data_IF_130451733665
#
_entry.id   IF_130451733665
#
_cell.length_a   1.000
_cell.length_b   1.000
_cell.length_c   1.000
_cell.angle_alpha   90.00
_cell.angle_beta   90.00
_cell.angle_gamma   90.00
#
_symmetry.space_group_name_H-M   'P 1'
#
loop_
_entity.id
_entity.type
_entity.pdbx_description
1 polymer ?
#
# COMPACT_ATOMS: atom_id res chain seq x y z
N UNK A 1 -10.99 -21.96 10.48
CA UNK A 1 -10.82 -23.46 9.68
C UNK A 1 -10.51 -22.67 8.24
N UNK A 2 -11.19 -22.06 7.36
CA UNK A 2 -10.55 -21.38 6.78
C UNK A 2 -9.07 -20.74 6.32
N UNK A 3 -9.04 -20.23 7.06
CA UNK A 3 -6.89 -19.91 7.51
C UNK A 3 -6.25 -21.02 7.11
N UNK A 4 -6.46 -22.15 7.78
CA UNK A 4 -5.70 -23.66 7.87
C UNK A 4 -5.94 -24.04 6.64
N UNK A 5 -7.10 -23.92 5.93
CA UNK A 5 -7.04 -24.81 4.47
C UNK A 5 -6.34 -24.31 3.77
N UNK A 6 -6.31 -22.74 3.86
CA UNK A 6 -5.58 -21.84 2.85
C UNK A 6 -4.08 -22.31 2.45
N UNK A 7 -3.25 -22.31 4.23
CA UNK A 7 -2.05 -22.81 4.34
C UNK A 7 -1.65 -24.16 3.59
N UNK A 8 -2.81 -25.21 4.69
CA UNK A 8 -2.53 -26.59 3.67
C UNK A 8 -2.89 -26.42 2.00
N UNK A 9 -3.58 -25.89 1.62
CA UNK A 9 -3.53 -25.85 0.00
C UNK A 9 -2.51 -25.38 -0.81
N UNK A 10 -1.82 -24.51 0.24
CA UNK A 10 -0.65 -23.71 -0.15
C UNK A 10 0.46 -24.97 -0.44
N UNK A 11 0.50 -25.35 0.99
CA UNK A 11 1.38 -26.54 0.89
C UNK A 11 1.58 -27.55 0.11
N UNK A 12 0.07 -28.08 -0.17
CA UNK A 12 0.37 -28.70 -1.68
C UNK A 12 0.56 -28.72 -2.71
N UNK A 13 0.16 -26.90 -2.98
CA UNK A 13 0.73 -26.55 -4.74
C UNK A 13 2.18 -26.07 -4.65
N UNK A 14 2.48 -25.84 -3.62
CA UNK A 14 4.40 -25.82 -3.57
C UNK A 14 5.15 -26.60 -4.38
N UNK A 15 4.80 -28.10 -4.52
CA UNK A 15 5.78 -28.77 -5.00
C UNK A 15 5.30 -28.70 -6.42
N UNK A 16 4.33 -28.50 -6.58
CA UNK A 16 3.29 -28.81 -8.30
C UNK A 16 4.02 -27.38 -9.12
N UNK A 17 4.32 -26.32 -8.15
CA UNK A 17 4.79 -24.83 -8.83
C UNK A 17 6.13 -25.28 -9.08
N UNK A 18 7.15 -25.76 -8.35
CA UNK A 18 8.50 -25.86 -8.01
C UNK A 18 8.52 -26.52 -9.03
N UNK A 19 8.09 -27.90 -9.11
CA UNK A 19 8.44 -28.64 -10.37
C UNK A 19 7.74 -27.75 -12.09
N UNK A 20 6.65 -26.83 -12.41
CA UNK A 20 6.43 -26.17 -13.40
C UNK A 20 7.81 -25.71 -13.68
N UNK A 21 8.17 -24.78 -12.65
CA UNK A 21 9.34 -24.02 -12.96
C UNK A 21 10.16 -24.35 -13.95
N UNK A 22 10.95 -25.40 -13.10
CA UNK A 22 11.83 -26.37 -13.04
C UNK A 22 11.69 -27.00 -14.81
N UNK A 23 10.36 -27.23 -15.09
CA UNK A 23 10.17 -27.57 -16.19
C UNK A 23 9.68 -26.65 -17.69
N UNK A 24 9.66 -25.16 -17.57
CA UNK A 24 9.70 -24.48 -17.74
C UNK A 24 11.27 -23.75 -18.31
N UNK A 25 11.92 -24.01 -17.58
CA UNK A 25 12.99 -23.65 -17.59
C UNK A 25 14.14 -24.63 -18.80
N UNK A 26 13.50 -26.22 -18.78
CA UNK A 26 14.08 -27.31 -19.30
C UNK A 26 13.31 -26.61 -20.94
N UNK A 27 12.65 -26.14 -20.82
CA UNK A 27 12.42 -25.60 -22.41
C UNK A 27 12.50 -24.68 -22.92
N UNK A 28 13.05 -23.54 -21.91
CA UNK A 28 13.70 -22.24 -22.42
C UNK A 28 14.76 -22.00 -22.37
N UNK A 29 15.92 -23.19 -21.57
CA UNK A 29 17.40 -22.97 -21.29
C UNK A 29 17.91 -23.31 -22.77
N UNK A 30 18.51 -22.19 -23.63
CA UNK A 30 19.46 -22.80 -24.81
C UNK A 30 20.21 -24.24 -25.14
N UNK A 31 20.92 -24.46 -23.42
CA UNK A 31 21.43 -25.37 -23.44
C UNK A 31 21.18 -26.99 -23.02
N UNK A 32 19.37 -26.69 -23.03
CA UNK A 32 18.15 -27.57 -22.90
C UNK A 32 18.50 -28.54 -24.49
N UNK A 33 18.36 -29.78 -25.03
CA UNK A 33 17.85 -30.14 -26.24
C UNK A 33 16.38 -29.81 -26.07
N UNK A 34 15.69 -30.00 -25.23
CA UNK A 34 14.02 -29.81 -25.21
C UNK A 34 13.52 -27.96 -25.64
N UNK A 35 14.36 -27.43 -25.78
CA UNK A 35 14.08 -25.82 -26.12
C UNK A 35 14.70 -25.91 -27.68
N UNK A 36 14.80 -26.73 -28.38
CA UNK A 36 15.07 -26.74 -29.78
C UNK A 36 13.34 -27.51 -30.51
N UNK A 37 12.69 -28.15 -29.65
CA UNK A 37 11.40 -28.63 -30.10
C UNK A 37 10.52 -26.82 -30.47
N UNK A 38 9.70 -28.15 -31.87
CA UNK A 38 8.97 -26.76 -32.63
C UNK A 38 7.45 -26.24 -31.34
N UNK A 39 7.66 -27.19 -29.94
CA UNK A 39 6.16 -26.36 -29.23
C UNK A 39 7.44 -25.76 -28.35
N UNK A 40 8.59 -26.20 -28.05
CA UNK A 40 9.10 -25.49 -27.16
C UNK A 40 9.15 -24.42 -25.89
N UNK A 41 8.69 -23.45 -27.00
CA UNK A 41 8.13 -22.13 -26.45
C UNK A 41 7.04 -22.01 -25.77
N UNK A 42 5.72 -22.96 -26.44
CA UNK A 42 4.32 -22.92 -25.76
C UNK A 42 4.59 -23.50 -24.57
N UNK A 43 5.49 -24.86 -24.01
CA UNK A 43 5.26 -25.37 -23.08
C UNK A 43 6.16 -24.81 -22.51
N UNK A 44 7.27 -23.72 -22.39
CA UNK A 44 7.53 -22.85 -21.39
C UNK A 44 6.93 -22.10 -20.82
N UNK A 45 5.89 -21.33 -22.11
CA UNK A 45 5.10 -20.36 -21.27
C UNK A 45 4.08 -20.87 -21.00
N UNK A 46 3.33 -22.22 -20.87
CA UNK A 46 2.14 -22.63 -20.33
C UNK A 46 2.89 -23.16 -18.69
N UNK A 47 4.41 -23.68 -18.89
CA UNK A 47 4.89 -23.77 -17.44
C UNK A 47 5.06 -22.74 -16.34
N UNK A 48 5.50 -21.92 -17.45
CA UNK A 48 5.88 -20.52 -16.25
C UNK A 48 4.63 -19.78 -15.82
N UNK A 49 3.58 -20.05 -16.75
CA UNK A 49 2.22 -19.06 -16.08
C UNK A 49 1.90 -20.19 -15.04
N UNK A 50 1.46 -21.40 -15.11
CA UNK A 50 1.18 -22.98 -14.21
C UNK A 50 2.12 -22.31 -12.49
N UNK A 51 3.61 -22.06 -12.94
CA UNK A 51 4.17 -21.57 -11.70
C UNK A 51 3.72 -20.36 -10.97
N UNK A 52 3.50 -19.60 -11.99
CA UNK A 52 3.14 -18.39 -11.36
C UNK A 52 1.91 -18.43 -10.55
N UNK A 53 0.57 -18.49 -11.53
CA UNK A 53 -0.41 -19.04 -10.43
C UNK A 53 -0.27 -19.85 -9.16
N UNK A 54 0.51 -20.69 -8.80
CA UNK A 54 0.77 -22.04 -7.66
C UNK A 54 1.89 -21.43 -6.66
N UNK A 55 2.68 -20.09 -7.36
CA UNK A 55 3.94 -19.86 -6.50
C UNK A 55 3.19 -19.41 -4.99
N UNK A 56 4.13 -18.85 -4.19
CA UNK A 56 4.28 -18.37 -3.04
C UNK A 56 4.56 -17.05 -3.20
N UNK A 57 3.75 -15.66 -3.41
CA UNK A 57 4.73 -14.32 -3.67
C UNK A 57 5.00 -14.12 -2.07
N UNK A 58 6.24 -13.80 -1.84
CA UNK A 58 6.84 -13.04 -0.42
C UNK A 58 6.81 -11.45 -0.73
N UNK A 59 7.39 -10.51 0.27
CA UNK A 59 7.16 -9.08 0.24
C UNK A 59 8.71 -8.71 -1.06
N UNK A 60 8.20 -8.24 -1.95
CA UNK A 60 9.32 -7.77 -2.71
C UNK A 60 10.52 -6.62 -2.21
N UNK A 61 11.34 -6.55 -2.41
CA UNK A 61 12.34 -5.80 -2.26
C UNK A 61 12.49 -4.07 -2.83
N UNK A 62 12.30 -2.62 -2.18
CA UNK A 62 12.57 -1.94 -3.50
C UNK A 62 13.85 -1.94 -4.45
N UNK A 63 14.58 -2.46 -4.19
CA UNK A 63 15.62 -2.32 -4.96
C UNK A 63 16.14 -1.30 -4.89
N UNK A 64 16.38 -0.21 -4.60
CA UNK A 64 16.54 1.10 -5.01
C UNK A 64 17.84 1.36 -4.54
N UNK A 65 18.58 1.10 -5.32
CA UNK A 65 20.34 1.54 -5.19
C UNK A 65 20.82 2.75 -5.16
N UNK A 66 20.84 3.35 -6.32
CA UNK A 66 21.07 4.89 -7.05
C UNK A 66 19.80 5.29 -7.02
N UNK A 67 19.90 6.84 -7.05
CA UNK A 67 18.78 7.70 -7.74
C UNK A 67 20.22 8.95 -8.40
N UNK A 68 19.85 10.05 -9.33
CA UNK A 68 20.12 10.71 -9.90
C UNK A 68 20.01 12.09 -9.51
N UNK A 69 20.72 13.16 -8.53
CA UNK A 69 20.69 14.13 -8.14
C UNK A 69 21.39 15.73 -8.54
N UNK A 70 21.08 16.02 -9.02
CA UNK A 70 22.00 17.33 -9.91
C UNK A 70 22.40 17.12 -10.87
N UNK A 71 22.30 15.98 -11.89
CA UNK A 71 22.45 15.26 -12.84
C UNK A 71 23.52 14.28 -12.15
N UNK A 72 24.12 14.04 -11.45
CA UNK A 72 24.93 12.98 -10.78
C UNK A 72 24.62 11.51 -9.96
N UNK A 73 24.43 11.02 -10.36
CA UNK A 73 24.27 9.43 -10.08
C UNK A 73 25.06 8.86 -8.26
N UNK A 74 24.39 9.01 -7.38
CA UNK A 74 24.68 8.51 -6.16
C UNK A 74 23.63 7.13 -5.56
N UNK A 75 24.73 6.93 -3.93
CA UNK A 75 24.28 5.60 -3.75
C UNK A 75 22.96 5.97 -2.76
N UNK A 76 22.33 5.32 -2.70
CA UNK A 76 20.71 4.88 -1.82
C UNK A 76 20.94 3.84 -1.08
N UNK A 77 20.53 4.10 0.41
CA UNK A 77 20.92 3.50 1.29
C UNK A 77 19.41 3.28 1.86
N UNK A 78 18.46 2.04 2.10
CA UNK A 78 17.44 1.79 3.25
C UNK A 78 18.00 1.52 4.23
N UNK A 79 17.21 2.47 4.98
CA UNK A 79 17.63 1.78 6.96
C UNK A 79 16.23 2.02 7.41
N UNK A 80 16.21 2.02 8.25
CA UNK A 80 15.31 1.69 9.51
C UNK A 80 15.02 2.44 10.36
N UNK A 81 14.61 3.96 10.45
CA UNK A 81 14.74 5.62 11.12
C UNK A 81 14.13 5.22 12.51
N UNK A 82 12.99 4.37 12.21
CA UNK A 82 11.90 3.66 13.36
C UNK A 82 11.34 2.35 13.23
N UNK A 83 11.30 1.53 14.23
CA UNK A 83 10.68 -0.11 14.54
C UNK A 83 10.12 0.34 15.24
N UNK A 84 8.23 -0.26 14.94
CA UNK A 84 7.79 -0.16 15.70
C UNK A 84 7.01 -1.83 15.69
N UNK A 85 6.11 -2.07 16.17
CA UNK A 85 5.29 -3.66 16.01
C UNK A 85 4.74 -3.69 14.86
N UNK A 86 4.12 -2.81 14.02
CA UNK A 86 2.75 -2.71 13.60
C UNK A 86 3.84 -2.19 11.98
N UNK A 87 4.72 -1.07 12.11
CA UNK A 87 5.25 -0.34 11.13
C UNK A 87 6.39 -0.32 11.39
N UNK A 88 7.12 0.10 10.31
CA UNK A 88 8.58 0.57 10.32
C UNK A 88 8.47 1.85 9.24
N UNK A 89 9.43 2.82 9.65
CA UNK A 89 9.76 3.77 8.90
C UNK A 89 11.10 3.63 8.56
N UNK A 90 11.17 3.49 6.97
CA UNK A 90 12.31 3.42 6.29
C UNK A 90 12.53 4.66 5.65
N UNK A 91 13.91 5.01 6.16
CA UNK A 91 14.39 6.28 5.52
C UNK A 91 15.40 5.92 4.23
N UNK A 92 15.39 6.42 2.35
CA UNK A 92 16.17 6.25 1.93
C UNK A 92 17.12 7.24 1.44
N UNK A 93 18.38 6.74 2.87
CA UNK A 93 19.63 7.86 2.68
C UNK A 93 19.75 8.07 1.16
N UNK A 94 20.49 9.19 0.87
CA UNK A 94 20.83 9.47 -0.40
C UNK A 94 22.63 9.64 -0.37
N UNK A 95 23.76 9.00 -0.65
CA UNK A 95 25.06 9.72 -0.26
C UNK A 95 25.46 10.98 -0.80
N UNK A 96 25.32 11.96 -0.55
CA UNK A 96 25.14 13.40 -1.10
C UNK A 96 26.39 13.70 -1.11
N UNK A 97 27.73 13.07 -0.48
CA UNK A 97 29.33 13.36 -0.31
C UNK A 97 30.09 13.32 -2.10
N UNK A 98 30.17 14.79 -1.82
CA UNK A 98 31.34 14.89 -3.18
C UNK A 98 30.22 15.76 -4.61
N UNK A 99 28.67 16.58 -3.87
CA UNK A 99 28.03 17.06 -4.25
C UNK A 99 28.39 18.59 -3.67
N UNK A 100 27.91 19.99 -4.74
CA UNK A 100 28.72 21.21 -3.77
C UNK A 100 28.11 21.32 -2.79
N UNK A 101 28.90 21.77 -1.23
CA UNK A 101 28.28 21.98 -0.11
C UNK A 101 27.03 23.28 -0.16
N UNK A 102 27.12 24.27 -1.30
CA UNK A 102 26.14 25.30 -1.64
C UNK A 102 24.89 24.52 -1.76
N UNK A 103 24.55 23.51 -2.47
CA UNK A 103 23.49 23.00 -2.46
C UNK A 103 22.12 22.85 -1.13
N UNK A 104 21.02 23.55 -2.24
CA UNK A 104 20.00 23.53 -0.47
C UNK A 104 19.48 22.20 -0.54
N UNK A 105 19.53 22.01 1.02
CA UNK A 105 18.80 21.15 2.02
C UNK A 105 17.35 21.07 0.82
N UNK A 106 17.15 19.22 0.61
CA UNK A 106 15.91 19.31 0.07
C UNK A 106 15.13 18.54 1.19
N UNK A 107 13.77 18.79 0.46
CA UNK A 107 12.76 18.83 1.48
C UNK A 107 12.35 17.35 1.85
N UNK A 108 11.84 17.69 3.39
CA UNK A 108 11.40 15.91 3.74
C UNK A 108 10.35 15.61 3.86
N UNK A 109 10.26 14.00 3.28
CA UNK A 109 8.37 13.75 2.53
C UNK A 109 8.70 12.79 2.94
N UNK A 110 7.60 12.60 3.78
CA UNK A 110 6.85 11.57 4.44
C UNK A 110 5.95 10.85 3.56
N UNK A 111 5.93 9.41 2.86
CA UNK A 111 5.11 8.92 1.87
C UNK A 111 4.26 7.42 3.00
N UNK A 112 3.27 7.78 3.06
CA UNK A 112 2.04 7.09 4.24
C UNK A 112 1.91 5.78 2.89
N UNK A 113 1.84 5.12 2.87
CA UNK A 113 1.93 3.72 2.24
C UNK A 113 0.65 3.33 3.11
N UNK A 114 -0.72 2.47 2.39
CA UNK A 114 -1.70 1.92 1.66
C UNK A 114 -1.40 0.92 3.02
N UNK A 115 -2.37 0.65 4.26
CA UNK A 115 -2.39 -0.75 5.05
C UNK A 115 -3.67 -1.28 4.57
N UNK A 116 -3.68 -1.57 3.13
CA UNK A 116 -4.92 -2.40 2.76
C UNK A 116 -5.04 -3.41 2.16
N UNK A 117 -3.91 -4.15 2.13
CA UNK A 117 -3.36 -5.66 2.17
C UNK A 117 -2.57 -5.77 0.78
N UNK A 118 -1.88 -4.49 0.24
CA UNK A 118 -0.19 -4.76 0.00
C UNK A 118 0.87 -4.01 0.37
N UNK A 119 1.83 -4.72 -0.06
CA UNK A 119 3.19 -4.05 0.96
C UNK A 119 3.68 -2.91 0.08
N UNK A 120 4.36 -1.73 1.12
CA UNK A 120 5.00 -0.55 0.68
C UNK A 120 5.55 -0.70 -0.07
N UNK A 121 6.06 -1.35 -0.54
CA UNK A 121 7.18 -1.78 -2.38
C UNK A 121 6.15 -1.32 -3.14
N UNK A 122 4.46 -1.26 -3.18
CA UNK A 122 3.82 -1.44 -4.79
C UNK A 122 3.82 0.63 -4.95
N UNK A 123 4.51 1.27 -3.65
CA UNK A 123 4.92 2.28 -3.99
C UNK A 123 6.83 2.89 -4.35
N UNK A 124 6.89 1.93 -5.05
CA UNK A 124 8.71 1.57 -5.27
C UNK A 124 8.68 2.63 -6.73
N UNK A 125 7.60 2.95 -7.66
CA UNK A 125 8.29 3.75 -8.52
C UNK A 125 8.09 5.63 -8.24
N UNK A 126 6.60 5.92 -7.15
CA UNK A 126 6.59 6.71 -6.55
C UNK A 126 7.60 7.13 -5.86
N UNK A 127 8.46 6.62 -4.72
CA UNK A 127 10.09 6.47 -4.36
C UNK A 127 10.82 6.88 -5.04
N UNK A 128 10.85 6.19 -6.22
CA UNK A 128 12.20 6.34 -7.49
C UNK A 128 11.70 7.84 -8.15
N UNK A 129 10.79 8.30 -8.06
CA UNK A 129 10.52 9.52 -8.68
C UNK A 129 10.61 10.91 -7.97
N UNK A 130 10.37 10.85 -6.41
CA UNK A 130 10.69 11.57 -5.50
C UNK A 130 11.97 11.44 -5.18
N UNK A 131 13.02 10.71 -4.72
CA UNK A 131 14.21 10.18 -4.45
C UNK A 131 15.04 11.39 -4.90
N UNK A 132 15.44 12.19 -5.95
CA UNK A 132 16.11 13.08 -6.88
C UNK A 132 15.63 14.18 -6.30
N UNK A 133 15.11 14.86 -5.24
CA UNK A 133 14.92 16.32 -5.07
C UNK A 133 14.35 16.02 -3.50
N UNK A 134 14.45 14.58 -3.09
CA UNK A 134 13.52 14.81 -1.42
C UNK A 134 14.37 14.10 -0.70
N UNK A 135 14.52 14.23 0.32
CA UNK A 135 14.56 13.35 1.85
C UNK A 135 13.72 12.39 2.02
N UNK A 136 13.40 10.90 1.48
CA UNK A 136 12.57 10.83 1.78
C UNK A 136 12.30 9.72 2.80
N UNK A 137 11.31 9.52 3.66
CA UNK A 137 10.88 8.48 4.29
C UNK A 137 9.44 8.10 3.85
N UNK A 138 9.37 6.78 4.14
CA UNK A 138 8.10 5.58 4.04
C UNK A 138 7.96 4.59 4.88
N UNK A 139 6.12 4.78 5.26
CA UNK A 139 6.08 3.29 5.86
C UNK A 139 6.32 2.53 5.42
N UNK A 140 6.27 1.31 6.12
CA UNK A 140 6.72 -0.26 5.69
C UNK A 140 5.99 -1.12 6.72
N UNK A 141 4.47 -1.06 6.12
CA UNK A 141 3.54 -2.07 7.16
C UNK A 141 4.00 -3.63 7.61
N UNK A 142 3.99 -3.92 8.59
CA UNK A 142 4.69 -5.17 8.63
C UNK A 142 2.91 -6.20 9.18
N UNK A 143 3.54 -7.23 8.13
CA UNK A 143 2.44 -8.34 7.99
C UNK A 143 2.04 -9.19 9.80
N UNK A 144 0.40 -8.62 10.21
CA UNK A 144 0.15 -8.20 11.19
C UNK A 144 -0.07 -10.40 11.42
N UNK A 145 0.43 -11.31 11.20
CA UNK A 145 0.76 -12.52 10.91
C UNK A 145 1.80 -12.81 11.98
N UNK A 146 2.81 -11.78 11.87
CA UNK A 146 4.57 -12.08 12.07
C UNK A 146 4.51 -11.53 13.57
N UNK A 147 3.44 -10.24 13.89
CA UNK A 147 3.22 -9.57 15.08
C UNK A 147 2.87 -10.58 16.29
N UNK A 148 3.96 -11.15 17.24
CA UNK A 148 3.44 -11.63 18.40
C UNK A 148 2.19 -10.62 19.15
N UNK A 149 0.98 -11.38 19.85
CA UNK A 149 0.17 -11.27 21.04
C UNK A 149 0.83 -10.23 21.76
N UNK A 150 1.72 -10.66 22.12
CA UNK A 150 2.55 -9.95 23.24
C UNK A 150 2.81 -8.14 23.07
N UNK A 151 2.37 -7.91 21.40
CA UNK A 151 2.45 -6.60 20.99
C UNK A 151 1.27 -5.66 21.69
N UNK A 152 0.23 -6.05 21.80
CA UNK A 152 -0.86 -6.17 21.82
C UNK A 152 -1.58 -5.27 20.74
N UNK A 153 -3.47 -4.86 20.87
CA UNK A 153 -3.87 -4.72 19.76
C UNK A 153 -3.00 -3.78 18.68
N UNK A 154 -3.88 -3.29 17.52
CA UNK A 154 -3.44 -2.36 16.59
C UNK A 154 -5.00 -2.14 16.02
N UNK A 155 -5.40 -0.50 16.63
CA UNK A 155 -6.58 -0.22 15.87
C UNK A 155 -6.29 1.03 15.14
N UNK A 156 -7.20 2.11 14.45
CA UNK A 156 -7.18 2.95 13.40
C UNK A 156 -6.83 4.03 14.48
N UNK A 157 -6.44 4.01 15.84
CA UNK A 157 -6.03 5.42 16.49
C UNK A 157 -4.81 5.20 16.63
N UNK A 158 -4.17 3.91 16.89
CA UNK A 158 -3.05 3.71 16.92
C UNK A 158 -1.89 4.02 15.79
N UNK A 159 -2.64 3.97 14.56
CA UNK A 159 -2.40 4.19 13.27
C UNK A 159 -2.01 5.67 12.88
N UNK A 160 -2.94 6.50 13.64
CA UNK A 160 -3.14 8.26 13.89
C UNK A 160 -1.56 8.74 14.44
N UNK A 161 -1.44 7.69 15.83
CA UNK A 161 -0.34 7.98 16.53
C UNK A 161 1.37 7.80 16.04
N UNK A 162 0.91 6.60 14.95
CA UNK A 162 1.76 6.32 13.98
C UNK A 162 2.51 7.19 13.53
N UNK A 163 1.35 7.69 12.72
CA UNK A 163 1.69 8.92 11.81
C UNK A 163 2.48 9.77 12.61
N UNK A 164 1.47 10.45 13.41
CA UNK A 164 1.99 11.69 14.54
C UNK A 164 3.63 11.08 14.78
N UNK A 165 3.91 9.76 15.65
CA UNK A 165 5.49 10.04 15.79
C UNK A 165 6.49 9.79 14.84
N UNK A 166 5.85 9.35 13.83
CA UNK A 166 6.72 9.81 12.52
C UNK A 166 7.22 11.15 12.03
N UNK A 167 6.05 12.08 12.05
CA UNK A 167 6.40 13.64 11.55
C UNK A 167 6.87 13.71 12.74
N UNK A 168 6.96 13.47 14.46
CA UNK A 168 7.85 14.24 15.06
C UNK A 168 9.61 13.45 15.03
N UNK A 169 9.54 12.86 14.30
CA UNK A 169 10.80 12.17 14.01
C UNK A 169 11.50 12.60 13.54
N UNK A 170 10.64 13.40 11.79
CA UNK A 170 11.01 13.60 10.98
C UNK A 170 11.43 15.32 11.20
N UNK A 171 10.28 16.06 12.31
CA UNK A 171 10.79 17.29 12.53
C UNK A 171 9.64 18.24 11.83
N UNK A 172 10.34 19.61 11.96
CA UNK A 172 9.18 20.64 11.53
C UNK A 172 9.95 20.33 9.97
N UNK A 173 9.10 21.68 9.11
CA UNK A 173 9.32 21.65 7.68
C UNK A 173 9.02 20.50 6.55
N UNK A 174 8.19 19.31 7.48
CA UNK A 174 8.23 17.96 6.46
C UNK A 174 7.23 18.38 5.84
N UNK A 175 6.88 17.24 4.82
CA UNK A 175 5.50 16.95 3.92
C UNK A 175 5.58 15.80 4.04
N UNK A 176 3.97 15.85 3.84
CA UNK A 176 3.14 14.49 4.09
C UNK A 176 2.43 14.25 2.55
N UNK A 177 2.68 12.81 2.29
CA UNK A 177 2.20 12.16 1.04
C UNK A 177 1.18 10.82 1.56
N UNK A 178 0.09 10.65 1.23
CA UNK A 178 -0.70 9.64 1.29
C UNK A 178 -1.33 9.03 0.64
N UNK A 179 -1.15 7.98 0.36
CA UNK A 179 -2.11 7.13 -0.76
C UNK A 179 -3.23 6.03 -0.32
N UNK A 180 -4.38 6.40 -0.74
CA UNK A 180 -5.68 5.41 -0.90
C UNK A 180 -6.01 5.86 0.74
N UNK A 181 -5.98 4.51 1.33
CA UNK A 181 -6.72 4.41 2.68
C UNK A 181 -6.12 5.24 3.68
N UNK A 182 -4.81 5.68 3.58
CA UNK A 182 -3.46 6.05 4.68
C UNK A 182 -4.70 7.67 4.83
N UNK A 183 -5.22 8.42 3.98
CA UNK A 183 -5.49 9.42 3.60
C UNK A 183 -6.64 10.23 4.82
N UNK A 184 -7.46 8.92 5.67
CA UNK A 184 -8.11 9.32 6.42
C UNK A 184 -7.03 9.92 7.67
N UNK A 185 -6.50 8.48 8.48
CA UNK A 185 -5.58 8.40 9.27
C UNK A 185 -4.79 9.79 9.39
N UNK A 186 -3.96 9.98 8.27
CA UNK A 186 -3.20 11.11 7.97
C UNK A 186 -3.66 12.41 8.51
N UNK A 187 -5.13 12.78 7.76
CA UNK A 187 -5.63 13.77 8.45
C UNK A 187 -6.23 14.09 9.19
N UNK A 188 -6.80 12.66 9.95
CA UNK A 188 -6.57 12.86 11.87
C UNK A 188 -5.66 13.29 12.39
N UNK A 189 -4.27 12.63 11.86
CA UNK A 189 -2.96 13.12 12.54
C UNK A 189 -2.72 14.38 12.23
N UNK A 190 -2.62 15.19 11.21
CA UNK A 190 -2.46 16.36 10.96
C UNK A 190 -3.71 17.58 11.69
N UNK A 191 -4.66 17.03 11.93
CA UNK A 191 -5.75 17.69 12.43
C UNK A 191 -5.54 17.74 14.06
N UNK A 192 -4.99 16.79 14.58
CA UNK A 192 -4.90 16.90 15.99
C UNK A 192 -3.32 18.04 16.26
N UNK A 193 -2.42 17.23 15.53
CA UNK A 193 -1.20 17.85 15.51
C UNK A 193 -1.54 19.91 15.03
N UNK A 194 -2.28 20.13 14.53
CA UNK A 194 -2.46 21.44 14.14
C UNK A 194 -3.47 21.90 15.73
N UNK A 195 -4.48 21.19 16.32
CA UNK A 195 -4.81 21.59 17.35
C UNK A 195 -3.97 22.14 18.38
N UNK A 196 -3.47 20.96 18.40
CA UNK A 196 -2.51 20.89 19.54
C UNK A 196 -1.28 22.26 19.35
N UNK A 197 -1.05 22.81 18.27
CA UNK A 197 0.01 23.88 17.87
C UNK A 197 1.48 22.88 17.39
N UNK A 198 1.21 22.21 17.16
CA UNK A 198 2.81 20.95 17.18
C UNK A 198 3.77 21.49 16.46
N UNK A 199 4.84 21.82 16.89
CA UNK A 199 5.87 22.06 15.46
C UNK A 199 6.53 21.18 14.62
N UNK A 200 5.96 20.06 15.10
CA UNK A 200 6.72 18.65 13.45
C UNK A 200 5.41 18.99 12.54
N UNK A 201 3.83 19.96 12.76
CA UNK A 201 2.81 20.08 11.83
C UNK A 201 3.60 20.32 10.33
N UNK A 202 3.10 18.92 9.50
CA UNK A 202 3.94 19.41 8.09
C UNK A 202 3.49 20.70 7.34
N UNK A 203 4.50 21.25 6.59
CA UNK A 203 3.66 22.34 5.81
C UNK A 203 2.90 21.62 4.52
N UNK A 204 2.74 20.34 4.02
CA UNK A 204 1.54 20.29 2.85
C UNK A 204 1.04 19.31 3.06
N UNK A 205 -0.02 18.48 2.88
CA UNK A 205 -0.63 17.04 2.81
C UNK A 205 -0.84 16.99 1.48
N UNK A 206 -0.70 15.98 1.31
CA UNK A 206 -1.03 15.27 -0.57
C UNK A 206 -1.68 14.09 0.27
N UNK A 207 -3.07 13.74 -0.52
CA UNK A 207 -3.93 13.01 -0.43
C UNK A 207 -4.56 12.37 -1.91
N UNK A 208 -3.83 11.22 -1.97
CA UNK A 208 -4.16 10.40 -3.61
C UNK A 208 -5.18 9.14 -3.20
N UNK A 209 -6.48 9.56 -3.81
CA UNK A 209 -7.43 8.15 -4.43
C UNK A 209 -7.92 7.24 -2.74
N UNK A 210 -8.01 8.34 -1.97
CA UNK A 210 -8.26 8.31 -0.19
C UNK A 210 -10.11 8.35 -0.16
N UNK A 211 -11.05 7.67 0.83
CA UNK A 211 -12.39 7.64 1.24
C UNK A 211 -12.22 8.64 2.51
N UNK A 212 -12.09 9.78 2.09
CA UNK A 212 -12.63 11.10 3.41
C UNK A 212 -13.98 11.40 3.35
N UNK A 213 -14.81 10.64 1.94
CA UNK A 213 -16.09 11.08 2.10
C UNK A 213 -16.92 9.80 1.26
N UNK A 214 -16.64 8.45 2.13
CA UNK A 214 -17.28 8.05 0.94
C UNK A 214 -18.44 7.59 0.44
N UNK A 215 -19.62 8.82 1.40
CA UNK A 215 -21.10 9.07 0.58
C UNK A 215 -20.94 9.29 -0.99
N UNK A 216 -20.09 10.00 -1.42
CA UNK A 216 -19.62 10.87 -2.84
C UNK A 216 -19.37 10.21 -3.71
N UNK A 217 -20.20 9.71 -4.75
CA UNK A 217 -19.67 8.52 -5.73
C UNK A 217 -19.73 7.16 -5.38
N UNK A 218 -20.33 6.61 -4.28
CA UNK A 218 -20.18 5.05 -3.76
C UNK A 218 -19.99 4.29 -4.80
N UNK A 219 -18.98 3.36 -4.59
CA UNK A 219 -18.40 2.39 -5.05
C UNK A 219 -19.43 1.05 -4.46
N UNK A 220 -18.58 0.09 -5.37
CA UNK A 220 -18.73 -1.49 -5.27
C UNK A 220 -18.56 -1.73 -3.90
N UNK A 221 -17.38 -1.30 -3.37
CA UNK A 221 -16.81 -1.56 -1.80
C UNK A 221 -17.63 -0.68 -0.75
N UNK A 222 -18.03 0.86 -1.18
CA UNK A 222 -18.70 1.41 -0.17
C UNK A 222 -19.94 0.68 0.37
N UNK A 223 -20.66 0.25 -0.85
CA UNK A 223 -22.25 -0.36 -0.86
C UNK A 223 -22.26 -1.16 0.33
N UNK A 224 -21.23 -2.29 -0.22
CA UNK A 224 -20.94 -3.33 0.94
C UNK A 224 -20.49 -3.57 1.74
N UNK A 225 -19.68 -2.50 2.53
CA UNK A 225 -19.41 -2.08 3.87
C UNK A 225 -20.87 -1.66 4.64
N UNK A 226 -21.48 -0.43 3.65
CA UNK A 226 -23.52 0.06 4.09
C UNK A 226 -24.24 -0.80 4.56
N UNK A 227 -24.14 -1.82 3.35
CA UNK A 227 -24.72 -3.35 3.32
C UNK A 227 -24.77 -4.35 4.33
N UNK A 228 -23.41 -4.41 4.72
CA UNK A 228 -23.53 -5.95 5.47
C UNK A 228 -22.76 -4.97 7.54
N UNK A 229 -23.28 -5.45 8.31
CA UNK A 229 -23.12 -5.10 9.81
C UNK A 229 -22.05 -5.23 9.95
N UNK A 230 -21.40 -4.45 10.85
CA UNK A 230 -19.89 -4.91 11.38
C UNK A 230 -19.83 -6.43 11.77
N UNK A 231 -20.79 -7.02 12.49
CA UNK A 231 -20.12 -8.21 12.94
C UNK A 231 -20.38 -9.78 11.72
N UNK A 232 -20.86 -9.07 10.89
CA UNK A 232 -21.20 -10.23 9.38
C UNK A 232 -19.36 -9.94 8.97
N UNK A 233 -18.74 -8.58 8.93
CA UNK A 233 -17.52 -8.58 8.44
C UNK A 233 -16.70 -9.27 9.36
N UNK A 234 -16.94 -9.15 11.25
CA UNK A 234 -16.22 -10.12 12.23
C UNK A 234 -16.32 -11.57 12.01
N UNK A 235 -17.40 -12.32 11.50
CA UNK A 235 -17.88 -13.58 11.52
C UNK A 235 -17.27 -14.29 10.42
N UNK A 236 -16.93 -13.15 9.06
CA UNK A 236 -16.97 -13.89 7.82
C UNK A 236 -15.58 -13.23 7.08
N UNK A 237 -14.80 -12.39 7.50
CA UNK A 237 -13.59 -11.84 6.82
C UNK A 237 -12.26 -12.28 7.94
N UNK A 238 -12.65 -12.24 9.32
CA UNK A 238 -12.11 -12.20 10.34
C UNK A 238 -11.36 -13.90 11.03
N UNK A 239 -10.07 -13.81 11.21
CA UNK A 239 -9.51 -15.46 11.50
C UNK A 239 -8.09 -15.34 12.23
N UNK A 240 -8.28 -16.20 13.05
CA UNK A 240 -6.72 -16.72 13.58
C UNK A 240 -5.66 -16.80 12.96
N UNK A 241 -4.68 -16.15 13.23
CA UNK A 241 -3.91 -16.97 12.75
C UNK A 241 -3.65 -18.04 13.51
N UNK A 242 -2.77 -18.91 12.24
CA UNK A 242 -2.31 -20.73 12.80
C UNK A 242 -1.05 -20.41 13.14
N UNK A 243 -0.37 -21.61 13.68
CA UNK A 243 0.20 -21.96 14.80
C UNK A 243 2.07 -21.57 14.08
N UNK A 244 2.44 -21.21 12.69
CA UNK A 244 3.14 -21.55 11.97
C UNK A 244 3.59 -20.35 12.22
N UNK A 245 3.09 -19.07 12.42
CA UNK A 245 3.71 -17.55 12.38
C UNK A 245 3.85 -17.47 14.02
N UNK A 246 4.64 -16.06 14.00
CA UNK A 246 4.87 -15.46 15.53
C UNK A 246 3.66 -14.93 16.19
N UNK A 247 1.91 -14.46 15.25
CA UNK A 247 1.58 -13.70 15.58
C UNK A 247 0.21 -15.09 15.75
N UNK A 248 0.54 -16.30 15.68
CA UNK A 248 -0.79 -17.14 16.78
C UNK A 248 -1.78 -16.88 17.48
N UNK A 249 -2.49 -17.19 17.14
CA UNK A 249 -3.83 -16.43 17.34
C UNK A 249 -4.31 -14.76 17.54
N UNK A 250 -3.57 -14.22 16.75
CA UNK A 250 -4.00 -12.94 16.73
C UNK A 250 -5.13 -13.10 15.23
N UNK A 251 -6.35 -12.17 15.84
CA UNK A 251 -7.37 -11.91 15.01
C UNK A 251 -6.44 -11.04 13.92
N UNK A 252 -6.59 -11.50 12.40
CA UNK A 252 -6.38 -10.48 11.04
C UNK A 252 -7.61 -10.86 10.06
N UNK A 253 -7.54 -9.64 9.11
CA UNK A 253 -8.20 -9.64 7.79
C UNK A 253 -6.88 -10.26 7.15
N UNK A 254 -7.12 -12.10 6.75
CA UNK A 254 -6.38 -12.09 6.03
C UNK A 254 -5.95 -11.82 4.62
N UNK A 255 -4.27 -11.91 4.12
CA UNK A 255 -4.21 -10.95 2.65
C UNK A 255 -4.80 -11.68 1.55
N UNK A 256 -4.56 -12.82 1.76
CA UNK A 256 -5.07 -14.02 0.72
C UNK A 256 -6.51 -13.18 0.65
N UNK A 257 -7.84 -12.95 1.92
CA UNK A 257 -8.99 -12.77 1.40
C UNK A 257 -9.50 -11.81 0.33
N UNK A 258 -8.29 -10.16 0.78
CA UNK A 258 -8.70 -9.61 0.53
C UNK A 258 -7.98 -9.38 -1.04
N UNK A 259 -6.80 -10.20 -1.96
CA UNK A 259 -6.24 -10.12 -2.86
C UNK A 259 -7.90 -10.89 -3.76
N UNK A 260 -8.18 -11.91 -2.81
CA UNK A 260 -9.25 -12.56 -4.17
C UNK A 260 -10.80 -11.43 -4.47
N UNK A 261 -10.79 -10.59 -3.29
CA UNK A 261 -11.80 -9.83 -3.04
C UNK A 261 -11.06 -8.60 -4.48
N UNK A 262 -9.99 -8.37 -4.57
CA UNK A 262 -9.66 -7.16 -5.26
C UNK A 262 -9.76 -7.90 -7.33
N UNK A 263 -9.49 -9.20 -7.02
CA UNK A 263 -9.64 -9.69 -8.37
C UNK A 263 -10.83 -9.96 -8.70
N UNK A 264 -12.24 -10.66 -7.64
CA UNK A 264 -13.25 -10.67 -7.85
C UNK A 264 -14.02 -9.21 -8.34
N UNK A 265 -13.43 -8.20 -8.34
CA UNK A 265 -13.68 -6.66 -8.98
C UNK A 265 -13.73 -6.73 -10.47
N UNK A 266 -12.68 -7.23 -10.95
CA UNK A 266 -12.25 -7.24 -12.38
C UNK A 266 -11.86 -8.32 -13.00
N UNK A 267 -12.17 -9.47 -12.54
CA UNK A 267 -11.95 -10.61 -13.36
C UNK A 267 -11.48 -11.05 -14.57
N UNK A 268 -12.11 -10.45 -15.81
CA UNK A 268 -11.65 -10.58 -16.96
C UNK A 268 -10.11 -9.48 -17.02
N UNK A 269 -10.61 -8.62 -16.68
CA UNK A 269 -8.86 -7.94 -17.12
C UNK A 269 -7.79 -8.84 -16.26
N UNK A 270 -7.62 -9.45 -15.28
CA UNK A 270 -6.67 -10.32 -14.62
C UNK A 270 -6.69 -11.89 -15.60
N UNK A 271 -7.61 -12.02 -16.19
CA UNK A 271 -7.49 -13.05 -17.35
C UNK A 271 -6.88 -13.01 -18.74
N UNK A 272 -7.55 -11.72 -19.13
CA UNK A 272 -7.07 -11.08 -19.92
C UNK A 272 -5.18 -10.50 -19.84
N UNK A 273 -4.63 -10.04 -18.62
CA UNK A 273 -3.29 -9.77 -18.66
C UNK A 273 -2.94 -11.14 -18.81
N UNK A 274 -3.20 -12.13 -18.02
CA UNK A 274 -2.04 -13.33 -17.93
C UNK A 274 -2.49 -14.23 -19.13
N UNK A 275 -3.10 -14.08 -19.93
CA UNK A 275 -3.18 -14.23 -21.62
C UNK A 275 -2.42 -13.44 -22.47
N UNK A 276 -2.69 -12.68 -22.50
CA UNK A 276 -1.12 -11.20 -23.04
C UNK A 276 0.56 -11.56 -22.33
N UNK A 277 0.38 -11.91 -21.36
CA UNK A 277 1.78 -12.25 -20.79
C UNK A 277 1.64 -14.15 -21.28
N UNK A 278 1.48 -14.95 -21.41
CA UNK A 278 1.32 -16.17 -22.38
C UNK A 278 1.94 -15.83 -23.49
N UNK A 279 1.33 -14.75 -24.36
CA UNK A 279 1.91 -14.66 -25.57
C UNK A 279 2.87 -13.84 -25.91
N UNK A 280 2.97 -13.48 -24.88
CA UNK A 280 4.81 -12.41 -25.11
C UNK A 280 5.80 -13.18 -24.61
N UNK A 281 5.53 -14.29 -23.99
CA UNK A 281 6.59 -15.02 -23.41
C UNK A 281 6.24 -16.08 -24.83
N UNK A 282 5.58 -16.51 -25.29
CA UNK A 282 5.74 -17.16 -27.13
C UNK A 282 6.63 -16.67 -27.88
N UNK A 283 6.12 -14.95 -27.74
CA UNK A 283 7.10 -14.16 -28.84
C UNK A 283 8.27 -13.73 -28.74
N UNK A 284 8.44 -13.60 -27.26
CA UNK A 284 9.79 -13.61 -26.23
C UNK A 284 9.43 -12.02 -26.62
N UNK A 285 8.81 -11.42 -26.29
CA UNK A 285 8.89 -9.77 -26.46
C UNK A 285 9.18 -10.09 -24.40
N UNK A 286 10.66 -9.64 -24.02
CA UNK A 286 11.07 -9.40 -22.80
C UNK A 286 10.38 -8.26 -21.93
N UNK A 287 10.34 -6.97 -22.91
CA UNK A 287 10.17 -5.98 -21.77
C UNK A 287 8.82 -5.93 -21.39
N UNK A 288 7.74 -6.83 -21.91
CA UNK A 288 6.22 -6.69 -21.83
C UNK A 288 6.02 -7.77 -20.38
N UNK A 289 6.52 -8.96 -20.96
CA UNK A 289 6.98 -10.37 -19.79
C UNK A 289 7.94 -9.44 -18.53
N UNK A 290 8.80 -9.26 -18.57
CA UNK A 290 8.81 -8.31 -17.12
C UNK A 290 8.50 -7.47 -16.66
N UNK A 291 7.49 -6.29 -17.44
CA UNK A 291 6.23 -5.45 -17.00
C UNK A 291 5.53 -6.60 -16.20
N UNK A 292 4.90 -7.27 -16.76
CA UNK A 292 3.87 -8.13 -16.51
C UNK A 292 4.33 -9.31 -14.90
N UNK A 293 5.39 -9.34 -14.83
CA UNK A 293 6.07 -10.07 -13.50
C UNK A 293 6.24 -9.11 -12.64
N UNK A 294 6.22 -7.79 -13.01
CA UNK A 294 6.52 -6.85 -12.09
C UNK A 294 5.51 -6.70 -11.08
N UNK A 295 4.52 -6.30 -12.17
CA UNK A 295 3.37 -5.87 -11.59
C UNK A 295 2.53 -6.95 -10.80
N UNK A 296 2.50 -8.27 -10.79
CA UNK A 296 1.90 -9.33 -10.76
C UNK A 296 2.59 -10.05 -9.37
N UNK A 297 3.99 -9.79 -9.07
CA UNK A 297 4.85 -10.19 -8.17
C UNK A 297 4.70 -8.80 -6.72
N UNK A 298 4.31 -7.32 -6.75
CA UNK A 298 3.78 -7.01 -6.54
C UNK A 298 2.29 -6.78 -5.80
N UNK A 299 1.86 -7.07 -6.79
CA UNK A 299 0.13 -7.51 -6.57
C UNK A 299 -0.14 -8.48 -5.82
N UNK A 300 0.33 -9.49 -5.85
CA UNK A 300 0.24 -11.13 -5.50
C UNK A 300 0.47 -11.38 -3.90
N UNK A 301 1.69 -10.01 -3.81
CA UNK A 301 2.46 -10.40 -2.35
C UNK A 301 1.64 -9.53 -1.46
N UNK A 302 0.56 -10.34 -0.51
CA UNK A 302 -0.13 -9.70 0.58
C UNK A 302 0.26 -9.67 1.25
N UNK A 303 -0.24 -9.09 2.37
CA UNK A 303 0.05 -9.13 4.00
C UNK A 303 -1.54 -9.25 4.68
N UNK A 304 -1.70 -9.67 5.71
CA UNK A 304 -2.77 -9.71 6.39
C UNK A 304 -2.73 -7.98 7.47
N UNK A 305 -4.25 -7.86 7.98
CA UNK A 305 -4.13 -6.68 8.48
C UNK A 305 -5.04 -7.26 9.75
N UNK A 306 -4.32 -6.58 10.71
CA UNK A 306 -4.89 -6.52 12.63
C UNK A 306 -6.36 -6.41 12.52
N UNK A 307 -7.25 -7.23 12.61
CA UNK A 307 -8.80 -7.01 13.16
C UNK A 307 -9.35 -5.60 13.70
N UNK A 308 -8.76 -5.58 14.36
CA UNK A 308 -9.27 -4.32 15.13
C UNK A 308 -9.28 -2.97 14.16
N UNK A 309 -7.98 -2.71 13.68
CA UNK A 309 -7.95 -1.60 13.00
C UNK A 309 -8.67 -1.70 11.41
N UNK A 310 -9.32 -2.91 10.79
CA UNK A 310 -9.55 -3.11 9.37
C UNK A 310 -11.66 -3.17 10.38
N UNK A 311 -12.16 -3.46 11.31
CA UNK A 311 -13.01 -3.47 11.89
C UNK A 311 -13.32 -2.03 12.36
N UNK A 312 -12.46 -1.39 12.44
CA UNK A 312 -12.53 0.06 12.78
C UNK A 312 -12.28 1.13 11.41
N UNK A 313 -11.69 0.84 10.39
CA UNK A 313 -11.62 1.56 9.35
C UNK A 313 -13.52 1.37 8.71
N UNK A 314 -13.80 0.09 8.76
CA UNK A 314 -15.18 -0.27 7.94
C UNK A 314 -15.98 0.66 8.67
N UNK A 315 -16.00 0.55 10.33
CA UNK A 315 -17.18 1.30 11.05
C UNK A 315 -17.08 2.63 10.79
N UNK A 316 -15.87 3.31 11.78
CA UNK A 316 -15.63 4.97 10.98
C UNK A 316 -15.75 5.62 10.15
N UNK A 317 -15.09 4.86 9.14
CA UNK A 317 -14.74 5.50 7.56
C UNK A 317 -16.30 5.40 6.76
N UNK A 318 -16.62 3.91 6.80
CA UNK A 318 -17.38 3.30 5.40
C UNK A 318 -19.10 3.19 6.14
N UNK A 319 -18.62 3.19 7.28
CA UNK A 319 -20.20 2.93 7.86
C UNK A 319 -21.12 3.88 8.98
N UNK A 320 -19.81 4.72 9.85
CA UNK A 320 -20.59 5.68 10.35
C UNK A 320 -20.00 7.27 10.13
N UNK A 321 -19.20 7.47 8.42
CA UNK A 321 -18.49 8.76 8.20
C UNK A 321 -18.03 9.75 8.98
N UNK A 322 -17.33 8.98 10.37
CA UNK A 322 -17.32 10.05 11.55
C UNK A 322 -16.55 11.58 10.84
N UNK A 323 -15.79 11.30 10.31
CA UNK A 323 -14.92 12.15 9.80
C UNK A 323 -15.26 13.65 9.23
N UNK A 324 -16.20 12.86 8.21
CA UNK A 324 -17.04 14.13 7.47
C UNK A 324 -18.43 14.70 8.30
N UNK A 325 -18.66 13.28 8.89
CA UNK A 325 -19.42 14.42 10.45
C UNK A 325 -19.51 14.58 11.45
N UNK A 326 -18.00 15.04 11.43
CA UNK A 326 -17.11 15.48 12.78
C UNK A 326 -17.20 14.98 13.72
N UNK A 327 -17.71 13.64 14.15
CA UNK A 327 -17.72 13.14 14.95
C UNK A 327 -16.59 12.00 15.69
N UNK A 328 -15.69 12.05 14.93
CA UNK A 328 -14.54 11.40 15.10
C UNK A 328 -13.69 11.73 16.17
N UNK A 329 -13.23 10.39 17.31
CA UNK A 329 -12.16 10.76 18.03
C UNK A 329 -11.42 10.37 18.14
N UNK A 330 -9.79 10.10 18.14
CA UNK A 330 -8.68 9.24 18.68
C UNK A 330 -8.38 9.42 20.04
N UNK A 331 -8.29 8.39 21.28
CA UNK A 331 -8.39 8.76 22.34
C UNK A 331 -8.91 9.87 23.21
N UNK A 332 -10.10 9.82 22.68
CA UNK A 332 -11.20 10.71 23.09
C UNK A 332 -10.33 12.48 22.58
N UNK A 333 -10.01 12.47 21.81
CA UNK A 333 -9.67 13.86 21.55
C UNK A 333 -9.87 14.25 20.17
N UNK A 334 -10.86 15.24 19.89
CA UNK A 334 -11.65 14.96 18.66
C UNK A 334 -10.96 15.51 17.54
N UNK A 335 -10.96 14.91 16.39
CA UNK A 335 -10.39 15.11 14.88
C UNK A 335 -11.31 16.26 14.63
N UNK A 336 -10.55 17.61 14.12
CA UNK A 336 -11.48 18.15 13.80
C UNK A 336 -10.47 19.01 12.48
N UNK A 337 -10.95 18.86 11.19
CA UNK A 337 -10.01 19.25 10.45
C UNK A 337 -10.07 21.01 9.73
N UNK A 338 -10.98 21.63 10.38
CA UNK A 338 -10.83 22.99 10.59
C UNK A 338 -9.92 23.56 11.27
N UNK A 339 -9.27 23.02 12.00
CA UNK A 339 -8.61 24.06 12.80
C UNK A 339 -6.83 23.96 11.67
N UNK A 340 -6.68 23.42 10.74
CA UNK A 340 -5.78 23.18 10.34
C UNK A 340 -5.44 24.84 9.53
N UNK A 341 -4.56 25.07 9.69
CA UNK A 341 -4.24 26.52 8.99
C UNK A 341 -3.11 26.70 8.03
N UNK A 342 -1.83 26.06 8.52
CA UNK A 342 -0.66 26.44 8.00
C UNK A 342 -0.15 25.35 7.35
N UNK A 343 -0.98 24.51 6.66
CA UNK A 343 -0.34 23.38 5.70
C UNK A 343 -1.09 23.57 4.41
N UNK A 344 -0.46 23.25 3.20
CA UNK A 344 -1.29 23.05 1.84
C UNK A 344 -1.60 22.17 2.32
N UNK A 345 -2.78 21.86 0.58
CA UNK A 345 -3.58 21.00 0.46
C UNK A 345 -3.33 20.66 -0.75
N UNK A 346 -3.16 19.51 -1.22
CA UNK A 346 -3.16 18.88 -2.69
C UNK A 346 -4.27 17.44 -2.48
N UNK A 347 -5.44 17.00 -3.30
CA UNK A 347 -5.71 16.61 -3.60
C UNK A 347 -5.83 15.55 -5.05
N UNK A 348 -5.79 14.40 -5.17
CA UNK A 348 -5.65 13.72 -6.31
C UNK A 348 -6.85 12.52 -6.40
N UNK A 349 -7.38 12.46 -7.50
CA UNK A 349 -8.42 11.41 -7.63
C UNK A 349 -8.00 10.44 -9.26
N UNK A 350 -8.37 9.49 -9.39
CA UNK A 350 -8.73 9.23 -10.70
C UNK A 350 -10.07 9.01 -11.15
N UNK A 351 -10.35 9.55 -12.38
CA UNK A 351 -11.62 9.60 -13.01
C UNK A 351 -12.07 8.08 -12.61
N UNK A 352 -11.27 7.45 -13.13
CA UNK A 352 -12.20 5.78 -13.42
C UNK A 352 -11.91 5.04 -12.46
N UNK A 353 -11.93 5.43 -11.07
CA UNK A 353 -11.42 4.81 -9.83
C UNK A 353 -12.61 4.16 -9.29
N UNK A 354 -12.43 2.69 -9.28
CA UNK A 354 -13.63 2.23 -9.12
C UNK A 354 -13.56 1.99 -7.15
N UNK A 355 -12.45 1.89 -6.98
CA UNK A 355 -12.15 1.82 -5.39
C UNK A 355 -12.52 3.01 -4.22
N UNK A 356 -12.34 4.38 -4.76
CA UNK A 356 -12.23 5.72 -4.10
C UNK A 356 -12.95 6.16 -5.37
N UNK A 357 -14.38 6.35 -5.13
CA UNK A 357 -15.19 7.10 -5.99
C UNK A 357 -14.85 8.63 -6.53
N UNK A 358 -14.43 9.25 -7.19
CA UNK A 358 -14.39 10.52 -7.58
C UNK A 358 -15.42 11.89 -6.78
N UNK A 359 -14.52 12.49 -6.06
CA UNK A 359 -15.19 13.55 -4.85
C UNK A 359 -15.15 13.01 -3.40
N UNK A 360 -14.62 11.70 -3.62
CA UNK A 360 -14.48 11.10 -2.29
C UNK A 360 -12.66 11.97 -1.08
N UNK A 361 -11.93 11.86 -2.10
CA UNK A 361 -10.71 12.57 -1.72
C UNK A 361 -10.88 14.16 -1.86
N UNK A 362 -11.24 14.89 -2.63
CA UNK A 362 -11.72 15.74 -2.87
C UNK A 362 -12.56 16.64 -1.69
N UNK A 363 -13.65 16.07 -1.14
CA UNK A 363 -14.30 16.25 0.48
C UNK A 363 -12.75 16.81 1.30
N UNK A 364 -12.26 16.50 1.47
CA UNK A 364 -10.82 17.26 2.58
C UNK A 364 -10.90 18.63 2.34
N UNK A 365 -11.33 19.38 0.96
CA UNK A 365 -11.30 20.84 0.56
C UNK A 365 -12.17 21.49 1.61
N UNK A 366 -13.45 20.51 1.88
CA UNK A 366 -14.69 21.26 2.53
C UNK A 366 -14.16 21.01 4.34
N UNK A 367 -13.80 20.37 4.47
CA UNK A 367 -13.02 19.56 5.82
C UNK A 367 -12.44 20.80 5.98
N UNK A 368 -11.42 21.41 5.60
CA UNK A 368 -10.10 21.66 6.31
C UNK A 368 -10.40 23.44 5.58
N UNK A 369 -11.51 24.14 6.30
CA UNK A 369 -11.71 25.54 6.19
C UNK A 369 -11.38 26.32 6.50
N UNK A 370 -9.87 26.41 7.71
CA UNK A 370 -9.14 26.51 8.12
C UNK A 370 -7.92 26.90 7.39
N UNK A 371 -7.77 25.77 6.02
CA UNK A 371 -6.73 26.12 4.98
C UNK A 371 -7.33 27.30 3.89
N UNK A 372 -6.82 28.32 3.92
CA UNK A 372 -6.96 29.48 2.34
C UNK A 372 -7.03 28.26 0.92
N UNK A 373 -7.90 29.06 0.63
CA UNK A 373 -8.18 29.08 -1.11
C UNK A 373 -6.98 28.49 -2.06
N UNK A 374 -5.98 29.94 -1.45
CA UNK A 374 -4.82 29.79 -2.25
C UNK A 374 -3.96 28.88 -1.95
N UNK A 375 -4.02 28.32 -0.82
CA UNK A 375 -3.39 27.03 -0.69
C UNK A 375 -3.81 25.50 -0.59
N UNK A 376 -4.91 25.64 -1.44
CA UNK A 376 -5.83 24.57 -1.95
C UNK A 376 -5.75 24.28 -3.48
N UNK A 377 -5.06 22.87 -3.64
CA UNK A 377 -5.09 22.69 -5.28
C UNK A 377 -5.83 20.62 -5.03
N UNK A 378 -6.24 20.75 -6.53
CA UNK A 378 -6.95 19.72 -7.05
C UNK A 378 -6.69 19.27 -7.96
N UNK A 379 -6.54 17.93 -8.27
CA UNK A 379 -6.43 17.40 -9.29
C UNK A 379 -7.07 16.01 -9.57
N UNK A 380 -7.97 16.12 -11.04
CA UNK A 380 -8.25 14.54 -11.50
C UNK A 380 -7.44 14.01 -12.65
N UNK A 381 -6.71 12.84 -12.19
CA UNK A 381 -6.28 12.36 -13.75
C UNK A 381 -6.94 11.59 -14.54
N UNK A 382 -6.87 11.67 -15.41
CA UNK A 382 -7.87 10.84 -16.39
C UNK A 382 -7.54 9.33 -17.17
N UNK A 383 -8.08 8.65 -17.23
CA UNK A 383 -7.22 7.54 -17.56
C UNK A 383 -7.74 5.96 -16.48
#
# INVERSE_FOLDING_TARGET
MLYQLHEWQRKLLTPLSTWAQATSQLFSNPYSPLSYTIYSRRLAASYDLLYRLGKHYEKPEFNIVSTTVGGVEVPVHQVAALEKPFCRLLHFERDLNGLPASRPTDPRVLVVSPLSGHHSTLLRDTVRALLPAHDLYVTDWTDARTVPLSKGPFHLDDYVDYVIEFLDLIGPGSHVISVCQPTVPVLGAVSLMAARGDPALPRSMTMMGGPIDTRRNPTQVNALAKRKSLDWFRNTVIFKVPSTYPGYLREVYPGFLQHAGFVAMNPDRHVSSHWDYYLDLIKGDQDDVDAHRRFYDEYNAVLDLPAEYYLDTIRIVFQEHRLPEGTWHVHGERVAPETIRNVALFTIEGELDDISGSGQTQAAHELCRGIADAEKRHMTAIG
#
